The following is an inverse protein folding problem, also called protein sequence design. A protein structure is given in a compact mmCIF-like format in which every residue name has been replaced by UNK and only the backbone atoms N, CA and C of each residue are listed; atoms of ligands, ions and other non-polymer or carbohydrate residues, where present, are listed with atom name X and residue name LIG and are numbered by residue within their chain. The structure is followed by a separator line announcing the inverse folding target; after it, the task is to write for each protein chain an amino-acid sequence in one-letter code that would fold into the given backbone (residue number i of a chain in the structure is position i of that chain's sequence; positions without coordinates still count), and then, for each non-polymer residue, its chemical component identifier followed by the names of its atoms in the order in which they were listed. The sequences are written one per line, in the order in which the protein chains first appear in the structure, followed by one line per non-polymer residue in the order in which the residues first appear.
data_IF_682699417371
#
_entry.id   IF_682699417371
#
_cell.length_a   1.000
_cell.length_b   1.000
_cell.length_c   1.000
_cell.angle_alpha   90.00
_cell.angle_beta   90.00
_cell.angle_gamma   90.00
#
_symmetry.space_group_name_H-M   'P 1'
#
loop_
_entity.id
_entity.type
_entity.pdbx_description
1 polymer ?
#
# COMPACT_ATOMS: atom_id res chain seq x y z
N UNK A 1 37.75 -22.89 20.63
CA UNK A 1 36.75 -21.89 21.90
C UNK A 1 36.34 -20.14 21.23
N UNK A 2 37.75 -19.78 20.82
CA UNK A 2 37.55 -18.43 20.52
C UNK A 2 36.98 -18.11 19.15
N UNK A 3 37.35 -18.50 17.84
CA UNK A 3 37.00 -18.20 16.40
C UNK A 3 35.44 -18.85 16.51
N UNK A 4 35.17 -19.72 16.87
CA UNK A 4 33.55 -19.69 16.71
C UNK A 4 32.87 -18.89 17.26
N UNK A 5 33.40 -18.08 18.85
CA UNK A 5 32.85 -17.16 19.05
C UNK A 5 32.87 -15.88 18.40
N UNK A 6 33.82 -15.88 17.89
CA UNK A 6 33.86 -14.46 16.91
C UNK A 6 33.07 -14.75 15.50
N UNK A 7 32.60 -15.90 14.57
CA UNK A 7 31.45 -16.10 14.30
C UNK A 7 30.79 -15.95 14.76
N UNK A 8 30.15 -16.29 15.64
CA UNK A 8 28.80 -16.06 16.01
C UNK A 8 28.28 -14.66 16.65
N UNK A 9 29.40 -13.81 17.20
CA UNK A 9 29.57 -12.98 17.12
C UNK A 9 29.09 -11.69 15.80
N UNK A 10 30.24 -12.25 14.69
CA UNK A 10 30.05 -11.68 13.30
C UNK A 10 28.33 -11.76 12.77
N UNK A 11 28.15 -12.82 13.46
CA UNK A 11 26.82 -13.14 12.48
C UNK A 11 25.76 -12.56 13.67
N UNK A 12 25.88 -12.23 14.56
CA UNK A 12 24.83 -11.40 15.63
C UNK A 12 24.82 -9.90 14.87
N UNK A 13 26.22 -9.47 14.99
CA UNK A 13 26.61 -7.99 14.60
C UNK A 13 25.71 -7.95 13.29
N UNK A 14 25.72 -8.49 12.14
CA UNK A 14 25.21 -8.93 11.32
C UNK A 14 23.82 -8.72 10.73
N UNK A 15 22.93 -9.54 11.59
CA UNK A 15 21.38 -9.70 11.94
C UNK A 15 21.09 -8.62 12.16
N UNK A 16 21.80 -8.13 13.51
CA UNK A 16 21.51 -6.87 14.16
C UNK A 16 21.30 -5.71 13.05
N UNK A 17 22.68 -5.27 12.14
CA UNK A 17 22.37 -4.69 11.41
C UNK A 17 21.23 -4.66 10.52
N UNK A 18 21.12 -5.82 9.83
CA UNK A 18 19.86 -5.88 8.96
C UNK A 18 18.95 -6.04 9.78
N UNK A 19 18.35 -5.74 10.62
CA UNK A 19 17.08 -5.38 11.62
C UNK A 19 16.90 -4.03 11.93
N UNK A 20 17.74 -3.30 12.04
CA UNK A 20 18.07 -1.95 12.15
C UNK A 20 17.73 -1.40 10.78
N UNK A 21 18.47 -1.93 9.55
CA UNK A 21 18.07 -1.31 8.53
C UNK A 21 16.92 -1.73 7.79
N UNK A 22 16.31 -2.45 8.17
CA UNK A 22 14.69 -2.83 7.76
C UNK A 22 14.22 -1.97 8.80
N UNK A 23 14.21 -1.77 9.91
CA UNK A 23 13.56 -0.65 11.01
C UNK A 23 13.72 0.57 10.49
N UNK A 24 15.13 1.34 10.18
CA UNK A 24 14.99 2.75 9.83
C UNK A 24 14.89 2.89 8.23
N UNK A 25 15.43 2.13 7.23
CA UNK A 25 15.92 2.79 6.16
C UNK A 25 15.35 2.09 4.88
N UNK A 26 14.48 1.18 5.32
CA UNK A 26 13.47 0.12 4.24
C UNK A 26 12.19 1.28 4.23
N UNK A 27 11.30 0.78 2.90
CA UNK A 27 10.00 1.22 2.55
C UNK A 27 9.43 0.81 3.67
N UNK A 28 8.74 -0.01 4.61
CA UNK A 28 8.03 0.21 5.58
C UNK A 28 8.51 1.26 6.68
N UNK A 29 9.39 1.91 7.00
CA UNK A 29 9.97 2.69 7.90
C UNK A 29 9.80 4.34 7.45
N UNK A 30 9.04 4.52 6.15
CA UNK A 30 8.71 5.59 6.06
C UNK A 30 7.48 6.29 6.92
N UNK A 31 7.32 7.61 7.19
CA UNK A 31 6.71 8.19 7.73
C UNK A 31 5.70 9.69 7.41
N UNK A 32 4.65 9.34 7.34
CA UNK A 32 4.04 10.67 6.98
C UNK A 32 4.17 11.85 6.79
N UNK A 33 4.72 12.08 8.05
CA UNK A 33 6.07 13.59 8.23
C UNK A 33 6.99 13.49 7.20
N UNK A 34 7.53 12.44 6.42
CA UNK A 34 8.66 12.99 5.74
C UNK A 34 8.26 13.63 4.52
N UNK A 35 6.88 13.68 3.98
CA UNK A 35 6.59 14.23 3.17
C UNK A 35 5.72 15.28 2.81
N UNK A 36 5.73 15.62 4.52
CA UNK A 36 4.86 17.20 4.89
C UNK A 36 4.91 18.37 3.85
N UNK A 37 5.77 18.82 3.27
CA UNK A 37 6.20 19.74 2.40
C UNK A 37 5.81 19.86 1.06
N UNK A 38 5.02 18.49 0.89
CA UNK A 38 5.01 18.59 -0.75
C UNK A 38 3.71 19.18 -1.24
N UNK A 39 3.26 18.93 -2.35
CA UNK A 39 1.45 19.47 -2.70
C UNK A 39 0.77 18.83 -1.95
N UNK A 40 0.11 19.32 -1.50
CA UNK A 40 -1.16 19.21 -0.46
C UNK A 40 -2.28 17.90 -1.24
N UNK A 41 -2.47 16.24 -1.10
CA UNK A 41 -3.19 15.55 -0.87
C UNK A 41 -4.11 15.64 -0.19
N UNK A 42 -5.43 15.97 -1.14
CA UNK A 42 -6.89 15.07 0.11
C UNK A 42 -7.52 14.32 -0.99
N UNK A 43 -7.44 13.33 -0.15
CA UNK A 43 -8.43 12.43 -0.48
C UNK A 43 -9.95 12.53 -1.22
N UNK A 44 -10.56 13.61 -0.55
CA UNK A 44 -11.80 13.89 -0.82
C UNK A 44 -12.14 14.48 -2.08
N UNK A 45 -10.97 14.96 -2.76
CA UNK A 45 -11.20 15.70 -4.20
C UNK A 45 -9.93 14.47 -5.01
N UNK A 46 -9.36 13.97 -4.84
CA UNK A 46 -8.28 13.00 -5.47
C UNK A 46 -8.40 11.57 -5.69
N UNK A 47 -9.56 10.84 -4.61
CA UNK A 47 -10.02 9.77 -4.72
C UNK A 47 -11.78 10.05 -5.01
N UNK A 48 -11.92 10.82 -5.59
CA UNK A 48 -13.22 11.37 -5.54
C UNK A 48 -13.84 11.17 -7.32
N UNK A 49 -14.91 10.73 -7.62
CA UNK A 49 -15.02 10.63 -9.19
C UNK A 49 -14.50 9.60 -9.95
N UNK A 50 -15.17 9.08 -10.71
CA UNK A 50 -14.12 7.98 -11.80
C UNK A 50 -12.93 8.47 -11.77
N UNK A 51 -11.70 7.16 -11.97
CA UNK A 51 -10.48 6.68 -11.55
C UNK A 51 -9.92 5.67 -12.82
N UNK A 52 -9.41 5.41 -13.26
CA UNK A 52 -8.23 4.58 -14.24
C UNK A 52 -7.27 4.49 -13.51
N UNK A 53 -7.17 3.22 -12.89
CA UNK A 53 -5.72 2.70 -12.23
C UNK A 53 -5.09 1.55 -12.83
N UNK A 54 -3.93 1.61 -12.90
CA UNK A 54 -2.72 0.70 -13.95
C UNK A 54 -1.47 0.31 -12.69
N UNK A 55 -1.51 -0.86 -13.00
CA UNK A 55 -0.47 -1.47 -12.63
C UNK A 55 0.72 -2.59 -12.37
N UNK A 56 1.39 -2.73 -11.96
CA UNK A 56 2.17 -3.88 -12.27
C UNK A 56 2.09 -4.93 -10.58
N UNK A 57 2.20 -5.91 -10.41
CA UNK A 57 2.29 -6.99 -9.45
C UNK A 57 3.71 -8.04 -9.51
N UNK A 58 5.00 -7.13 -8.43
CA UNK A 58 6.11 -7.82 -8.06
C UNK A 58 6.13 -9.14 -7.08
N UNK A 59 6.51 -10.11 -7.41
CA UNK A 59 6.70 -11.42 -6.89
C UNK A 59 7.88 -11.21 -5.48
N UNK A 60 8.11 -11.59 -4.79
CA UNK A 60 8.94 -12.16 -3.99
C UNK A 60 10.53 -12.71 -4.06
N UNK A 61 10.67 -12.53 -5.66
CA UNK A 61 11.75 -12.65 -6.30
C UNK A 61 11.96 -10.93 -7.03
N UNK A 62 11.32 -10.12 -6.76
CA UNK A 62 11.26 -8.58 -7.81
C UNK A 62 10.97 -8.92 -8.85
N UNK A 63 10.74 -10.10 -9.42
CA UNK A 63 10.04 -10.09 -10.98
C UNK A 63 8.46 -9.77 -11.50
N UNK A 64 8.28 -9.83 -11.95
CA UNK A 64 6.86 -8.99 -12.20
C UNK A 64 6.00 -10.48 -12.42
N UNK A 65 4.84 -10.62 -11.98
CA UNK A 65 4.46 -12.15 -11.95
C UNK A 65 2.70 -11.49 -12.51
N UNK A 66 2.00 -10.60 -12.42
CA UNK A 66 0.73 -9.84 -12.94
C UNK A 66 0.96 -8.48 -13.17
N UNK A 67 -0.01 -8.42 -14.37
CA UNK A 67 -0.18 -6.71 -14.66
C UNK A 67 -1.69 -6.50 -14.26
N UNK A 68 -2.20 -5.11 -13.77
CA UNK A 68 -3.72 -4.81 -13.97
C UNK A 68 -3.83 -3.67 -14.24
N UNK A 69 -5.48 -3.83 -14.55
CA UNK A 69 -6.27 -2.43 -14.92
C UNK A 69 -7.47 -2.11 -14.43
N UNK A 70 -7.66 -1.35 -13.38
CA UNK A 70 -8.71 -0.84 -12.17
C UNK A 70 -9.56 0.43 -12.65
N UNK A 71 -11.02 0.07 -13.07
CA UNK A 71 -11.82 0.84 -12.71
C UNK A 71 -12.28 1.33 -11.74
N UNK A 72 -12.21 2.64 -11.24
CA UNK A 72 -12.12 2.76 -10.22
C UNK A 72 -13.20 4.27 -9.99
N UNK A 73 -14.44 4.06 -8.95
CA UNK A 73 -15.17 5.09 -8.35
C UNK A 73 -15.17 5.50 -6.97
N UNK A 74 -14.84 6.73 -6.85
CA UNK A 74 -14.69 7.49 -5.78
C UNK A 74 -15.76 8.42 -5.58
N UNK A 75 -16.35 8.26 -3.69
CA UNK A 75 -17.80 8.61 -3.68
C UNK A 75 -17.27 9.57 -2.39
N UNK A 76 -17.93 10.39 -2.07
CA UNK A 76 -17.28 11.51 -0.63
C UNK A 76 -18.69 11.76 -0.29
N UNK A 77 -18.87 11.60 0.91
CA UNK A 77 -19.58 12.70 1.99
C UNK A 77 -19.57 13.38 2.89
N UNK A 78 -18.85 14.52 2.86
CA UNK A 78 -18.20 15.03 4.16
C UNK A 78 -16.70 14.40 4.51
N UNK A 79 -16.71 13.90 5.31
CA UNK A 79 -15.48 13.06 5.88
C UNK A 79 -15.57 11.73 5.62
N UNK A 80 -16.51 11.12 5.12
CA UNK A 80 -16.92 9.36 4.39
C UNK A 80 -16.36 9.33 3.25
N UNK A 81 -15.79 8.40 3.10
CA UNK A 81 -15.90 7.82 1.48
C UNK A 81 -16.19 6.61 1.37
N UNK A 82 -16.41 6.22 -0.11
CA UNK A 82 -16.97 4.95 -0.88
C UNK A 82 -16.03 4.83 -1.70
N UNK A 83 -15.08 4.22 -2.16
CA UNK A 83 -13.77 3.95 -3.10
C UNK A 83 -14.26 2.32 -3.46
N UNK A 84 -15.20 2.36 -4.78
CA UNK A 84 -14.96 1.15 -5.42
C UNK A 84 -13.94 0.45 -6.45
N UNK A 85 -13.37 -0.31 -6.48
CA UNK A 85 -12.49 -0.94 -7.60
C UNK A 85 -12.69 -2.09 -8.25
N UNK A 86 -13.00 -2.28 -9.59
CA UNK A 86 -12.81 -3.33 -10.43
C UNK A 86 -11.98 -4.06 -11.37
N UNK A 87 -10.90 -4.52 -10.76
CA UNK A 87 -9.61 -4.84 -11.62
C UNK A 87 -9.82 -6.11 -12.62
N UNK A 88 -9.33 -5.41 -13.40
CA UNK A 88 -9.33 -7.02 -14.55
C UNK A 88 -7.83 -7.25 -14.66
N UNK A 89 -7.36 -8.43 -14.51
CA UNK A 89 -5.41 -8.94 -14.46
C UNK A 89 -5.36 -9.75 -15.45
N UNK A 90 -4.11 -9.29 -16.35
CA UNK A 90 -3.53 -9.78 -17.53
C UNK A 90 -4.12 -11.41 -17.35
N UNK A 91 -3.88 -12.23 -16.02
CA UNK A 91 -4.61 -13.64 -16.46
C UNK A 91 -5.84 -14.18 -16.92
N UNK A 92 -6.74 -12.88 -17.15
CA UNK A 92 -7.62 -12.86 -17.12
C UNK A 92 -8.84 -12.82 -16.04
N UNK A 93 -8.49 -13.04 -14.80
CA UNK A 93 -9.00 -12.68 -13.65
C UNK A 93 -9.73 -11.48 -13.21
N UNK A 94 -10.80 -11.64 -12.81
CA UNK A 94 -11.27 -10.25 -12.47
C UNK A 94 -11.50 -9.97 -10.68
N UNK A 95 -11.53 -8.97 -10.36
CA UNK A 95 -11.91 -8.61 -8.29
C UNK A 95 -12.26 -7.35 -8.77
N UNK A 96 -13.40 -7.58 -7.51
CA UNK A 96 -14.02 -6.19 -6.84
C UNK A 96 -13.55 -5.76 -5.61
N UNK A 97 -13.49 -4.54 -5.24
CA UNK A 97 -13.35 -4.39 -3.54
C UNK A 97 -13.76 -2.56 -3.42
N UNK A 98 -14.72 -2.54 -2.41
CA UNK A 98 -15.18 -1.38 -2.42
C UNK A 98 -14.23 -1.25 -0.30
N UNK A 99 -13.76 -0.02 -0.72
CA UNK A 99 -13.30 0.83 0.87
C UNK A 99 -14.00 1.28 0.81
N UNK A 100 -14.52 1.63 2.84
CA UNK A 100 -15.10 2.68 3.04
C UNK A 100 -14.25 3.32 3.61
N UNK A 101 -13.48 4.68 3.74
CA UNK A 101 -12.85 5.33 4.51
C UNK A 101 -13.08 6.46 5.25
N UNK A 102 -12.76 7.26 6.21
CA UNK A 102 -13.19 7.87 7.12
C UNK A 102 -11.89 8.73 6.93
N UNK A 103 -11.98 10.10 7.28
CA UNK A 103 -10.64 11.27 7.00
C UNK A 103 -11.10 11.94 8.08
N UNK A 104 -10.20 11.62 9.20
CA UNK A 104 -10.10 13.26 10.33
C UNK A 104 -9.33 14.52 9.78
N UNK A 105 -9.60 15.48 10.60
CA UNK A 105 -9.55 16.80 10.78
C UNK A 105 -8.09 16.80 10.79
N UNK A 106 -6.94 15.92 11.21
CA UNK A 106 -5.85 15.51 11.47
C UNK A 106 -5.46 14.99 9.97
N UNK A 107 -5.47 14.47 9.40
CA UNK A 107 -5.39 13.48 7.85
C UNK A 107 -5.27 12.15 8.66
N UNK A 108 -5.87 11.71 9.94
CA UNK A 108 -5.83 10.53 10.14
C UNK A 108 -6.88 9.13 9.31
N UNK A 109 -6.79 8.72 9.21
CA UNK A 109 -7.52 7.98 7.82
C UNK A 109 -7.27 6.22 8.53
N UNK A 110 -9.54 6.13 8.66
CA UNK A 110 -9.60 4.44 8.85
C UNK A 110 -10.07 3.94 7.67
N UNK A 111 -9.60 2.77 7.53
CA UNK A 111 -10.38 1.89 6.06
C UNK A 111 -11.13 0.88 6.43
N UNK A 112 -11.89 0.43 6.10
CA UNK A 112 -12.19 -0.78 6.12
C UNK A 112 -12.68 -1.40 4.77
N UNK A 113 -12.89 -2.84 4.46
CA UNK A 113 -13.29 -3.25 3.42
C UNK A 113 -14.24 -4.87 3.93
N UNK A 114 -14.33 -5.65 2.92
CA UNK A 114 -15.34 -6.64 3.03
C UNK A 114 -13.79 -8.09 3.50
N UNK A 115 -12.58 -8.11 2.54
CA UNK A 115 -11.43 -9.11 3.17
C UNK A 115 -10.35 -7.86 3.92
N UNK A 116 -10.42 -7.28 4.46
CA UNK A 116 -9.92 -6.73 5.50
C UNK A 116 -10.35 -7.40 6.66
N UNK A 117 -8.76 -7.57 7.62
CA UNK A 117 -8.94 -7.81 8.69
C UNK A 117 -9.30 -7.47 10.03
N UNK A 118 -9.89 -6.81 10.16
CA UNK A 118 -10.41 -5.60 11.50
C UNK A 118 -10.16 -4.41 10.55
N UNK A 119 -9.38 -3.02 11.03
CA UNK A 119 -9.31 -1.34 10.42
C UNK A 119 -8.21 -1.52 9.84
N UNK A 120 -7.99 -1.16 8.68
CA UNK A 120 -6.93 -0.22 8.28
C UNK A 120 -6.91 1.17 9.05
N UNK A 121 -5.53 1.13 9.03
CA UNK A 121 -4.86 2.72 9.65
C UNK A 121 -4.29 3.15 8.77
N UNK A 122 -4.42 4.79 8.59
CA UNK A 122 -3.90 5.90 7.36
C UNK A 122 -3.50 6.87 8.27
N UNK A 123 -2.66 8.15 7.04
CA UNK A 123 -2.70 9.29 7.33
C UNK A 123 -2.39 10.02 6.35
N UNK A 124 -3.25 10.98 6.12
CA UNK A 124 -2.72 12.16 5.14
C UNK A 124 -1.55 13.04 5.36
N UNK A 125 -0.35 13.17 4.66
CA UNK A 125 -0.02 14.64 5.55
C UNK A 125 1.20 15.00 3.80
N UNK A 126 1.05 16.33 3.43
CA UNK A 126 1.61 16.78 2.35
C UNK A 126 1.38 16.29 1.38
N UNK A 127 2.38 15.74 0.55
CA UNK A 127 1.74 14.78 -1.02
C UNK A 127 1.70 13.39 -0.80
N UNK A 128 1.64 12.63 0.42
CA UNK A 128 1.55 11.17 0.62
C UNK A 128 0.55 10.84 1.59
N UNK A 129 -0.53 9.94 1.44
CA UNK A 129 -1.04 9.09 2.08
C UNK A 129 -0.70 7.85 2.10
N UNK A 130 -0.37 7.52 3.47
CA UNK A 130 -0.33 6.10 3.76
C UNK A 130 -1.39 5.09 4.14
N UNK A 131 -1.41 3.77 4.24
CA UNK A 131 -2.55 3.22 5.00
C UNK A 131 -1.69 1.83 5.66
N UNK A 132 -2.06 1.30 6.59
CA UNK A 132 -1.99 -0.02 6.76
C UNK A 132 -2.48 -0.64 7.28
N UNK A 133 -2.80 -1.99 6.90
CA UNK A 133 -4.31 -2.93 7.27
C UNK A 133 -3.82 -4.48 7.44
N UNK A 134 -4.39 -5.60 7.29
CA UNK A 134 -4.17 -6.69 7.24
C UNK A 134 -5.34 -7.47 5.99
N UNK A 135 -4.98 -7.81 4.98
CA UNK A 135 -5.31 -8.71 4.17
C UNK A 135 -5.53 -9.86 3.72
N UNK A 136 -7.03 -10.45 3.83
CA UNK A 136 -7.14 -11.72 3.72
C UNK A 136 -7.37 -12.00 1.92
N UNK A 137 -6.27 -12.59 1.15
CA UNK A 137 -6.54 -13.04 -0.01
C UNK A 137 -7.87 -14.04 -0.48
N UNK A 138 -8.41 -14.07 -1.83
CA UNK A 138 -9.00 -14.82 -2.36
C UNK A 138 -8.25 -16.17 -2.18
N UNK A 139 -9.42 -17.20 -2.17
CA UNK A 139 -9.19 -19.06 -2.07
C UNK A 139 -8.07 -19.33 -2.98
N UNK A 140 -8.57 -19.00 -4.37
CA UNK A 140 -7.58 -19.05 -5.26
C UNK A 140 -6.37 -18.51 -5.66
N UNK A 141 -5.92 -17.59 -4.85
CA UNK A 141 -4.94 -17.00 -4.22
C UNK A 141 -4.07 -17.21 -2.70
N UNK A 142 -4.91 -18.85 -2.25
CA UNK A 142 -4.01 -19.32 -1.34
C UNK A 142 -4.61 -18.59 0.03
N UNK A 143 -5.73 -17.85 -0.03
CA UNK A 143 -6.49 -17.49 1.55
C UNK A 143 -5.59 -17.14 2.49
N UNK A 144 -4.27 -16.54 2.46
CA UNK A 144 -3.38 -15.89 2.85
C UNK A 144 -3.84 -14.44 3.76
N UNK A 145 -3.68 -13.94 5.13
CA UNK A 145 -3.26 -12.67 5.66
C UNK A 145 -1.72 -12.40 5.19
N UNK A 146 -1.95 -11.36 4.85
CA UNK A 146 -1.29 -10.47 4.37
C UNK A 146 -0.90 -9.20 5.28
N UNK A 147 0.05 -8.82 5.93
CA UNK A 147 0.13 -7.05 5.94
C UNK A 147 0.69 -6.59 5.06
N UNK A 148 -0.22 -5.32 5.43
CA UNK A 148 0.09 -4.62 3.93
C UNK A 148 0.51 -2.70 4.56
N UNK A 149 1.40 -2.12 4.08
CA UNK A 149 1.93 -0.83 3.94
C UNK A 149 1.67 -0.56 2.38
N UNK A 150 0.89 0.28 2.61
CA UNK A 150 0.40 0.88 1.17
C UNK A 150 0.87 2.30 0.98
N UNK A 151 1.38 2.90 0.03
CA UNK A 151 1.73 4.51 0.42
C UNK A 151 1.69 5.07 -1.36
N UNK A 152 0.56 6.19 -1.47
CA UNK A 152 -0.02 7.00 -2.31
C UNK A 152 0.90 8.21 -2.36
N UNK A 153 1.32 8.59 -3.28
CA UNK A 153 1.95 10.15 -3.79
C UNK A 153 1.29 10.57 -4.38
N UNK A 154 0.76 11.98 -4.42
CA UNK A 154 0.71 13.16 -4.96
C UNK A 154 1.93 13.20 -5.91
N UNK A 155 1.79 13.01 -7.84
CA UNK A 155 2.28 13.77 -8.53
C UNK A 155 1.99 15.15 -9.28
N UNK A 156 2.94 16.54 -9.21
CA UNK A 156 2.51 17.65 -10.22
C UNK A 156 1.28 17.43 -10.88
N UNK A 157 1.62 16.50 -11.85
CA UNK A 157 0.38 16.52 -12.93
C UNK A 157 -0.98 15.85 -12.37
N UNK A 158 -1.37 15.55 -11.14
CA UNK A 158 -2.50 15.01 -10.36
C UNK A 158 -2.84 13.39 -10.14
N UNK A 159 -1.60 12.86 -10.97
CA UNK A 159 -1.44 11.65 -10.93
C UNK A 159 -1.50 11.22 -9.56
N UNK A 160 -1.72 9.95 -8.83
CA UNK A 160 -1.39 9.70 -8.19
C UNK A 160 -0.57 8.17 -8.21
N UNK A 161 1.03 8.22 -7.49
CA UNK A 161 1.72 7.46 -7.56
C UNK A 161 1.61 5.95 -6.10
N UNK A 162 1.03 5.13 -6.57
CA UNK A 162 0.81 4.28 -5.62
C UNK A 162 1.68 3.38 -5.57
N UNK A 163 2.34 2.57 -4.28
CA UNK A 163 3.31 1.78 -4.01
C UNK A 163 2.87 0.86 -2.81
N UNK A 164 2.56 -0.35 -3.05
CA UNK A 164 2.27 -0.73 -1.74
C UNK A 164 2.95 -2.43 -1.37
N UNK A 165 3.81 -2.71 -0.35
CA UNK A 165 4.95 -3.76 -0.26
C UNK A 165 3.06 -4.80 1.10
N UNK A 166 3.39 -5.99 0.60
CA UNK A 166 2.67 -6.97 1.09
C UNK A 166 3.87 -8.02 1.90
N UNK A 167 3.11 -8.28 3.44
CA UNK A 167 4.29 -9.29 4.31
C UNK A 167 3.64 -10.42 4.65
N UNK A 168 4.41 -11.42 4.27
CA UNK A 168 3.75 -12.86 5.36
C UNK A 168 5.09 -13.06 6.73
N UNK A 169 4.54 -13.04 8.14
CA UNK A 169 5.60 -13.12 8.87
C UNK A 169 6.74 -12.06 8.55
N UNK A 170 6.54 -11.24 8.64
CA UNK A 170 7.66 -9.61 8.04
C UNK A 170 8.17 -10.00 6.95
N UNK A 171 8.21 -11.13 6.48
CA UNK A 171 8.98 -11.14 4.65
C UNK A 171 8.21 -10.51 3.72
N UNK A 172 8.76 -10.05 2.75
CA UNK A 172 7.94 -9.45 1.56
C UNK A 172 7.78 -10.35 0.91
N UNK A 173 6.79 -10.52 0.85
CA UNK A 173 5.74 -11.50 -0.50
C UNK A 173 5.49 -10.87 -2.20
N UNK A 174 5.03 -9.97 -1.75
CA UNK A 174 4.53 -9.20 -3.02
C UNK A 174 4.71 -7.78 -2.69
N UNK A 175 4.92 -6.98 -3.61
CA UNK A 175 5.08 -5.43 -4.18
C UNK A 175 4.25 -5.30 -5.45
N UNK A 176 3.16 -4.20 -5.25
CA UNK A 176 2.25 -3.27 -6.14
C UNK A 176 2.90 -1.85 -6.34
N UNK A 177 2.90 -1.90 -8.01
CA UNK A 177 3.18 -0.29 -8.13
C UNK A 177 2.31 0.09 -9.44
N UNK A 178 1.49 1.45 -9.10
CA UNK A 178 0.41 1.02 -10.08
C UNK A 178 0.09 3.18 -9.97
N UNK A 179 -0.37 3.27 -10.65
CA UNK A 179 -0.90 4.85 -10.82
C UNK A 179 -2.73 4.98 -11.15
N UNK A 180 -2.60 5.71 -10.36
CA UNK A 180 -4.41 5.96 -10.26
C UNK A 180 -4.34 7.48 -10.68
N UNK A 181 -5.39 7.89 -11.62
CA UNK A 181 -5.76 9.14 -12.12
C UNK A 181 -7.27 9.34 -13.18
N UNK A 182 -7.61 10.43 -12.39
CA UNK A 182 -9.28 10.55 -13.61
C UNK A 182 -9.61 9.77 -15.12
N UNK A 183 -10.33 9.65 -15.24
CA UNK A 183 -11.03 8.74 -16.25
C UNK A 183 -11.10 9.81 -16.80
N UNK A 184 -10.51 10.02 -18.11
CA UNK A 184 -10.86 11.17 -19.11
C UNK A 184 -12.39 10.21 -19.96
N UNK A 185 -13.34 11.00 -19.89
CA UNK A 185 -14.34 10.57 -20.87
C UNK A 185 -14.50 10.56 -22.39
#
# INVERSE_FOLDING_TARGET
MTELAFLFLGLLLALAALLLHQRFFAFPAQRPGDYADGPQIDPRQHLNGPLLCEGVIYGPTGRVVSRFVADMEGRWQGNQGVLTESFRYDSGARQAREWRLSLGNDGAIRATAADLIGQGRGQASGSAVMLRYRIRLTPEAGGHVLDVVDWMYLMENGTILNRSQFRKFGIKVAELVATMRPKVA
#
